data_IF_997694536865
#
_entry.id   IF_997694536865
#
_cell.length_a   1.000
_cell.length_b   1.000
_cell.length_c   1.000
_cell.angle_alpha   90.00
_cell.angle_beta   90.00
_cell.angle_gamma   90.00
#
_symmetry.space_group_name_H-M   'P 1'
#
loop_
_entity.id
_entity.type
_entity.pdbx_description
1 polymer ?
#
# COMPACT_ATOMS: atom_id res chain seq x y z
N UNK A 1 4.01 44.75 -0.57
CA UNK A 1 3.91 43.18 -0.89
C UNK A 1 1.90 43.73 -0.56
N UNK A 2 1.48 43.84 -1.61
CA UNK A 2 -0.05 44.76 -1.88
C UNK A 2 -1.06 43.11 -1.05
N UNK A 3 -1.84 43.73 0.11
CA UNK A 3 -2.61 42.92 0.78
C UNK A 3 -3.39 41.66 0.36
N UNK A 4 -3.51 41.61 -1.02
CA UNK A 4 -4.54 40.63 -1.80
C UNK A 4 -2.77 39.47 -1.84
N UNK A 5 -1.73 40.08 -2.25
CA UNK A 5 -0.57 39.03 -2.30
C UNK A 5 -0.25 38.29 -0.92
N UNK A 6 -0.81 38.85 0.17
CA UNK A 6 -0.07 38.44 1.25
C UNK A 6 -1.66 37.85 1.61
N UNK A 7 -2.81 37.53 1.13
CA UNK A 7 -3.87 36.37 1.51
C UNK A 7 -3.67 35.28 0.65
N UNK A 8 -3.32 35.59 -0.25
CA UNK A 8 -2.98 34.64 -1.52
C UNK A 8 -1.92 33.54 -0.65
N UNK A 9 -0.79 34.07 -0.57
CA UNK A 9 0.15 33.31 0.20
C UNK A 9 -0.22 32.54 1.80
N UNK A 10 -0.87 33.05 2.42
CA UNK A 10 -1.46 32.58 3.28
C UNK A 10 -2.62 31.12 3.06
N UNK A 11 -3.71 31.90 2.58
CA UNK A 11 -4.22 30.07 2.01
C UNK A 11 -3.28 29.52 1.39
N UNK A 12 -2.14 29.86 0.46
CA UNK A 12 -1.65 28.77 0.33
C UNK A 12 -0.55 27.96 1.38
N UNK A 13 -0.47 28.17 2.38
CA UNK A 13 0.03 27.89 3.38
C UNK A 13 -1.14 26.82 4.12
N UNK A 14 -2.33 27.54 4.29
CA UNK A 14 -3.49 26.84 4.71
C UNK A 14 -3.69 25.69 4.47
N UNK A 15 -4.06 25.99 3.00
CA UNK A 15 -4.42 24.31 2.19
C UNK A 15 -3.08 23.21 2.17
N UNK A 16 -1.96 23.79 1.97
CA UNK A 16 -0.89 22.52 2.44
C UNK A 16 -0.88 22.22 3.83
N UNK A 17 -1.21 22.92 4.83
CA UNK A 17 -1.07 22.07 6.44
C UNK A 17 -2.33 21.51 6.33
N UNK A 18 -3.88 21.61 6.06
CA UNK A 18 -4.70 20.45 5.54
C UNK A 18 -4.30 18.97 4.80
N UNK A 19 -3.57 19.46 3.75
CA UNK A 19 -3.32 18.26 3.36
C UNK A 19 -2.66 17.05 3.98
N UNK A 20 -1.25 17.95 4.92
CA UNK A 20 -0.58 17.28 5.52
C UNK A 20 -0.88 16.61 6.68
N UNK A 21 -1.87 17.28 7.25
CA UNK A 21 -2.97 16.98 8.30
C UNK A 21 -3.73 15.77 8.10
N UNK A 22 -3.99 15.78 6.45
CA UNK A 22 -5.13 14.71 6.46
C UNK A 22 -3.95 13.33 5.96
N UNK A 23 -2.44 13.52 5.58
CA UNK A 23 -1.93 12.79 4.99
C UNK A 23 -1.78 11.88 6.61
N UNK A 24 -1.05 12.28 7.65
CA UNK A 24 -1.06 12.14 8.58
C UNK A 24 -1.80 11.79 9.49
N UNK A 25 -3.18 11.33 9.41
CA UNK A 25 -4.44 11.71 10.09
C UNK A 25 -5.54 10.26 9.37
N UNK A 26 -5.49 9.93 8.27
CA UNK A 26 -6.06 9.14 7.27
C UNK A 26 -5.45 7.76 6.43
N UNK A 27 -3.83 8.90 6.56
CA UNK A 27 -3.38 7.16 5.50
C UNK A 27 -2.66 6.27 6.77
N UNK A 28 -2.35 5.22 6.82
CA UNK A 28 -2.19 4.34 7.61
C UNK A 28 -0.98 3.67 6.78
N UNK A 29 0.22 3.11 7.42
CA UNK A 29 0.59 1.94 6.27
C UNK A 29 0.66 0.38 6.92
N UNK A 30 -0.03 -0.11 6.17
CA UNK A 30 -0.59 -1.64 6.60
C UNK A 30 0.05 -2.80 5.70
N UNK A 31 0.23 -4.23 5.87
CA UNK A 31 0.98 -4.86 5.40
C UNK A 31 0.04 -5.98 4.93
N UNK A 32 -0.23 -5.91 3.71
CA UNK A 32 -0.67 -7.21 3.17
C UNK A 32 0.23 -8.44 2.51
N UNK A 33 -0.32 -9.57 2.88
CA UNK A 33 0.33 -11.05 2.72
C UNK A 33 0.17 -11.54 1.90
N UNK A 34 0.26 -11.33 0.40
CA UNK A 34 0.03 -12.01 -0.63
C UNK A 34 1.13 -13.36 -1.27
N UNK A 35 0.32 -14.31 -1.06
CA UNK A 35 1.34 -15.94 -1.42
C UNK A 35 2.46 -16.07 -0.86
N UNK A 36 2.75 -15.38 0.65
CA UNK A 36 3.90 -15.44 1.60
C UNK A 36 4.86 -14.11 1.49
N UNK A 37 4.62 -13.13 0.40
CA UNK A 37 5.34 -12.29 0.39
C UNK A 37 4.33 -10.74 1.00
N UNK A 38 5.09 -10.36 2.13
CA UNK A 38 4.65 -8.85 2.98
C UNK A 38 4.63 -7.55 1.88
N UNK A 39 3.65 -7.19 1.73
CA UNK A 39 3.56 -6.27 0.91
C UNK A 39 2.93 -4.99 1.66
N UNK A 40 3.89 -4.16 2.03
CA UNK A 40 3.51 -2.59 2.83
C UNK A 40 2.38 -1.89 2.00
N UNK A 41 1.02 -1.40 2.03
CA UNK A 41 0.56 -0.69 1.62
C UNK A 41 0.14 0.86 1.85
N UNK A 42 -0.26 1.55 1.74
CA UNK A 42 -0.97 2.97 2.42
C UNK A 42 -2.29 2.80 2.09
N UNK A 43 -2.95 2.35 3.13
CA UNK A 43 -4.22 2.28 3.39
C UNK A 43 -5.02 3.93 3.37
N UNK A 44 -6.02 4.39 2.60
CA UNK A 44 -6.79 5.70 3.21
C UNK A 44 -7.90 5.08 4.34
N UNK A 45 -7.96 5.79 5.58
CA UNK A 45 -9.57 5.49 6.23
C UNK A 45 -10.67 5.98 5.36
N UNK A 46 -10.57 6.81 5.01
CA UNK A 46 -11.60 7.49 4.17
C UNK A 46 -12.50 7.20 2.99
N UNK A 47 -11.17 6.43 2.16
CA UNK A 47 -12.12 6.20 0.94
C UNK A 47 -11.61 4.61 0.89
N UNK A 48 -11.20 3.87 2.06
CA UNK A 48 -11.00 2.42 2.16
C UNK A 48 -10.20 1.82 1.07
N UNK A 49 -9.48 2.43 0.76
CA UNK A 49 -8.15 2.36 -0.56
C UNK A 49 -7.15 1.91 -0.05
N UNK A 50 -6.64 0.46 -0.50
CA UNK A 50 -4.92 0.55 -0.25
C UNK A 50 -4.60 0.58 -1.52
N UNK A 51 -3.30 1.21 -1.54
CA UNK A 51 -2.20 1.28 -3.07
C UNK A 51 -1.03 0.83 -2.56
N UNK A 52 -0.52 -0.28 -2.80
CA UNK A 52 1.02 -0.80 -2.44
C UNK A 52 2.13 0.26 -2.52
N UNK A 53 3.11 0.43 -2.05
CA UNK A 53 4.25 1.29 -1.73
C UNK A 53 4.96 1.02 -2.76
N UNK A 54 5.23 1.88 -3.71
CA UNK A 54 5.63 1.39 -5.29
C UNK A 54 7.19 1.84 -5.18
N UNK A 55 7.68 2.97 -4.01
CA UNK A 55 9.14 3.66 -3.59
C UNK A 55 9.79 2.36 -2.58
N UNK A 56 9.70 1.27 -2.93
CA UNK A 56 10.34 0.21 -2.14
C UNK A 56 11.86 0.26 -2.02
N UNK A 57 12.06 1.58 -1.80
CA UNK A 57 13.90 1.87 -1.83
C UNK A 57 14.56 0.62 -0.77
N UNK A 58 14.61 -0.34 -1.46
CA UNK A 58 15.85 -1.29 -0.41
C UNK A 58 16.85 -0.19 -0.45
N UNK A 59 17.05 0.10 0.79
CA UNK A 59 18.69 0.84 1.25
C UNK A 59 19.34 -0.73 1.53
N UNK A 60 20.01 -0.80 0.54
CA UNK A 60 21.49 -1.63 1.29
C UNK A 60 21.72 -1.07 2.50
N UNK A 61 21.57 -1.42 3.57
CA UNK A 61 22.08 -1.47 5.19
C UNK A 61 23.37 -1.37 5.20
N UNK A 62 23.62 -0.22 4.72
CA UNK A 62 24.95 0.19 5.27
C UNK A 62 25.11 0.34 7.00
N UNK A 63 25.77 -0.68 7.43
CA UNK A 63 25.84 -0.76 8.92
C UNK A 63 26.70 0.58 9.45
N UNK A 64 25.88 1.75 9.65
CA UNK A 64 26.03 2.69 10.18
C UNK A 64 25.52 3.49 11.14
N UNK A 65 25.66 3.46 12.68
CA UNK A 65 25.38 3.98 13.87
C UNK A 65 24.81 5.12 14.00
N UNK A 66 23.24 5.09 14.41
CA UNK A 66 23.02 6.27 15.27
C UNK A 66 21.04 6.42 15.00
N UNK A 67 20.15 5.75 15.07
CA UNK A 67 19.37 5.90 15.51
C UNK A 67 18.37 7.54 15.26
N UNK A 68 16.86 6.82 15.33
CA UNK A 68 16.01 7.91 15.22
C UNK A 68 14.67 7.88 13.91
N UNK A 69 13.78 7.06 14.34
CA UNK A 69 12.23 7.68 13.99
C UNK A 69 12.19 7.73 12.20
N UNK A 70 12.25 6.50 11.27
CA UNK A 70 11.85 5.79 10.27
C UNK A 70 11.69 4.32 10.21
N UNK A 71 10.54 3.81 10.55
CA UNK A 71 11.05 2.00 9.96
C UNK A 71 10.94 2.25 8.14
N UNK A 72 11.64 2.04 8.03
CA UNK A 72 12.00 1.75 6.46
C UNK A 72 11.55 0.42 5.86
N UNK A 73 10.19 0.57 5.82
CA UNK A 73 8.98 -0.58 5.45
C UNK A 73 9.80 -0.91 3.72
N UNK A 74 10.75 -1.90 3.31
CA UNK A 74 10.93 -2.13 2.31
C UNK A 74 11.02 -3.28 1.97
N UNK A 75 10.70 -4.22 0.98
CA UNK A 75 10.59 -5.61 -0.03
C UNK A 75 12.47 -5.17 -0.46
N UNK A 76 13.14 -5.94 -0.55
CA UNK A 76 14.70 -6.18 -1.54
C UNK A 76 14.53 -6.23 -2.94
N UNK A 77 15.56 -5.21 -3.40
CA UNK A 77 14.76 -5.38 -4.80
C UNK A 77 14.23 -6.02 -5.45
N UNK A 78 14.81 -7.32 -5.91
CA UNK A 78 14.54 -9.07 -6.55
C UNK A 78 12.62 -9.38 -5.73
N UNK A 79 12.15 -8.77 -4.43
CA UNK A 79 10.67 -9.20 -4.20
C UNK A 79 10.01 -7.94 -4.51
N UNK A 80 10.55 -6.59 -5.14
CA UNK A 80 9.83 -5.54 -5.44
C UNK A 80 8.68 -5.69 -6.46
N UNK A 81 9.54 -6.03 -7.39
CA UNK A 81 8.93 -6.62 -8.52
C UNK A 81 7.78 -7.78 -8.43
N UNK A 82 8.40 -9.01 -7.90
CA UNK A 82 7.32 -10.06 -7.61
C UNK A 82 6.19 -9.53 -6.58
N UNK A 83 6.14 -8.97 -5.81
CA UNK A 83 5.30 -7.88 -4.51
C UNK A 83 4.14 -7.35 -6.34
N UNK A 84 4.86 -6.27 -6.71
CA UNK A 84 3.75 -5.65 -7.55
C UNK A 84 2.98 -6.48 -8.45
N UNK A 85 3.96 -7.72 -8.90
CA UNK A 85 3.19 -8.57 -9.57
C UNK A 85 2.03 -9.08 -9.53
N UNK A 86 2.28 -10.03 -7.92
CA UNK A 86 0.97 -10.43 -7.14
C UNK A 86 0.44 -9.56 -6.68
N UNK A 87 0.21 -7.95 -6.26
CA UNK A 87 -0.60 -7.43 -5.76
C UNK A 87 -1.41 -7.14 -6.88
N UNK A 88 -1.11 -7.09 -7.95
CA UNK A 88 -1.80 -6.78 -9.28
C UNK A 88 -2.82 -7.95 -10.02
N UNK A 89 -1.93 -9.34 -9.95
CA UNK A 89 -2.89 -10.47 -9.44
C UNK A 89 -4.11 -10.60 -8.77
N UNK A 90 -3.54 -10.25 -7.30
CA UNK A 90 -4.44 -10.56 -6.79
C UNK A 90 -5.57 -9.78 -6.76
N UNK A 91 -5.42 -8.15 -6.68
CA UNK A 91 -6.68 -7.16 -6.73
C UNK A 91 -7.32 -7.41 -8.21
N UNK A 92 -7.16 -7.99 -9.00
CA UNK A 92 -7.55 -8.17 -10.20
C UNK A 92 -8.65 -8.92 -10.10
N UNK A 93 -7.97 -10.18 -9.82
CA UNK A 93 -8.91 -11.56 -9.22
C UNK A 93 -9.75 -11.45 -7.93
N UNK A 94 -9.58 -10.20 -7.00
CA UNK A 94 -10.65 -10.04 -5.94
C UNK A 94 -11.86 -9.19 -6.70
N UNK A 95 -11.08 -7.92 -7.77
CA UNK A 95 -12.35 -6.78 -7.55
C UNK A 95 -13.43 -7.69 -9.02
N UNK A 96 -12.90 -8.93 -9.19
CA UNK A 96 -13.71 -9.61 -10.37
C UNK A 96 -14.91 -10.36 -9.92
N UNK A 97 -15.10 -10.61 -8.56
CA UNK A 97 -15.37 -11.18 -7.64
C UNK A 97 -16.71 -10.10 -6.39
N UNK A 98 -17.37 -10.19 -7.09
CA UNK A 98 -18.54 -9.86 -5.87
C UNK A 98 -18.45 -10.03 -4.37
N UNK A 99 -18.13 -10.42 -4.03
CA UNK A 99 -18.02 -11.17 -2.23
C UNK A 99 -16.71 -11.37 -1.84
N UNK A 100 -15.70 -10.58 -2.53
CA UNK A 100 -14.50 -10.32 -2.15
C UNK A 100 -14.65 -8.45 -1.94
N UNK A 101 -15.73 -7.65 -2.71
CA UNK A 101 -15.41 -6.45 -2.61
C UNK A 101 -15.46 -5.78 -0.90
N UNK A 102 -14.29 -4.58 -1.14
CA UNK A 102 -14.16 -4.37 0.26
C UNK A 102 -12.80 -4.76 0.84
N UNK A 103 -12.16 -5.65 0.11
CA UNK A 103 -11.26 -6.76 1.04
C UNK A 103 -9.94 -5.88 1.32
N UNK A 104 -9.70 -4.75 0.68
CA UNK A 104 -8.59 -3.49 1.21
C UNK A 104 -9.23 -2.70 2.65
N UNK A 105 -10.43 -2.93 2.87
CA UNK A 105 -10.44 -2.22 4.11
C UNK A 105 -10.87 -3.65 5.17
N UNK A 106 -11.37 -4.73 4.81
CA UNK A 106 -11.84 -5.89 5.91
C UNK A 106 -10.65 -7.22 6.07
N UNK A 107 -10.13 -6.86 6.72
CA UNK A 107 -9.03 -8.10 7.02
C UNK A 107 -10.00 -9.77 6.99
N UNK A 108 -10.73 -10.02 7.54
CA UNK A 108 -11.56 -11.39 6.98
C UNK A 108 -11.95 -11.53 5.72
N UNK A 109 -12.17 -10.18 4.98
CA UNK A 109 -12.67 -10.28 3.45
C UNK A 109 -11.25 -10.65 2.42
N UNK A 110 -10.69 -9.71 3.62
CA UNK A 110 -8.92 -10.30 2.48
C UNK A 110 -8.21 -11.53 3.17
N UNK A 111 -7.93 -12.00 4.02
CA UNK A 111 -7.65 -13.50 4.41
C UNK A 111 -8.20 -14.15 3.33
N UNK A 112 -10.24 -14.40 3.69
CA UNK A 112 -10.60 -15.32 2.84
C UNK A 112 -10.74 -15.37 0.99
N UNK A 113 -10.04 -13.98 0.53
CA UNK A 113 -9.82 -13.85 -0.64
C UNK A 113 -8.64 -14.26 -1.01
N UNK A 114 -7.72 -13.95 -0.32
CA UNK A 114 -6.50 -14.76 -0.19
C UNK A 114 -5.88 -16.10 0.10
N UNK A 115 -6.39 -16.28 1.04
CA UNK A 115 -6.94 -18.45 0.99
C UNK A 115 -7.51 -18.72 -0.63
N UNK A 116 -8.42 -18.11 -1.05
CA UNK A 116 -8.99 -19.06 -2.26
C UNK A 116 -8.15 -18.42 -3.62
N UNK A 117 -7.77 -16.93 -3.75
CA UNK A 117 -6.10 -16.68 -4.99
C UNK A 117 -5.52 -18.11 -4.82
N UNK A 118 -4.52 -18.28 -3.56
CA UNK A 118 -3.72 -19.26 -3.11
C UNK A 118 -4.20 -20.69 -4.13
N UNK A 119 -5.27 -21.03 -3.68
CA UNK A 119 -6.16 -22.17 -4.46
C UNK A 119 -5.96 -22.37 -6.08
N UNK A 120 -6.65 -21.06 -6.57
CA UNK A 120 -6.85 -20.73 -8.00
C UNK A 120 -5.26 -21.07 -8.86
N UNK A 121 -4.42 -20.11 -7.75
CA UNK A 121 -3.21 -20.45 -9.07
C UNK A 121 -2.31 -21.52 -8.75
N UNK A 122 -2.82 -21.89 -7.32
CA UNK A 122 -2.34 -23.47 -7.27
C UNK A 122 -2.99 -24.74 -8.54
N UNK A 123 -4.56 -24.57 -8.33
CA UNK A 123 -5.02 -25.40 -9.52
C UNK A 123 -4.65 -24.84 -11.02
N UNK A 124 -4.51 -24.22 -11.41
CA UNK A 124 -4.01 -23.95 -12.54
C UNK A 124 -2.61 -24.22 -13.21
N UNK A 125 -1.49 -24.73 -12.02
CA UNK A 125 0.13 -25.10 -12.12
C UNK A 125 -0.54 -27.26 -12.15
N UNK A 126 -2.01 -27.48 -11.70
CA UNK A 126 -2.07 -28.73 -11.87
C UNK A 126 -2.49 -29.08 -13.48
N UNK A 127 -3.14 -28.05 -14.59
CA UNK A 127 -3.61 -28.76 -15.23
C UNK A 127 -2.68 -28.69 -16.41
N UNK A 128 -1.22 -28.21 -16.35
CA UNK A 128 -0.10 -28.53 -17.46
C UNK A 128 0.52 -29.42 -17.37
N UNK A 129 0.78 -30.14 -16.60
CA UNK A 129 1.37 -31.56 -16.48
C UNK A 129 0.57 -32.85 -16.98
#
# INVERSE_FOLDING_TARGET
MSKNLKMAGMTVLVILGILLIYRVLFIRTVNYNIGGIDIPARYNILTGKAVPISDYKGKIIKKTVTDRKSNRVGLDSNDVTAAQFRWELFEGWANSRPEYKGWESDQEIFKKANEKFKDSVQSNVKVIN
#
